data_IF_007383151818
#
_entry.id   IF_007383151818
#
_cell.length_a   1.000
_cell.length_b   1.000
_cell.length_c   1.000
_cell.angle_alpha   90.00
_cell.angle_beta   90.00
_cell.angle_gamma   90.00
#
_symmetry.space_group_name_H-M   'P 1'
#
loop_
_entity.id
_entity.type
_entity.pdbx_description
1 polymer ?
#
# COMPACT_ATOMS: atom_id res chain seq x y z
N UNK A 1 12.73 8.31 11.72
CA UNK A 1 12.00 9.21 11.99
C UNK A 1 10.74 8.89 12.07
N UNK A 2 10.16 9.51 13.98
CA UNK A 2 8.76 9.51 14.20
C UNK A 2 7.94 10.68 14.10
N UNK A 3 6.91 10.97 12.94
CA UNK A 3 6.15 11.94 12.47
C UNK A 3 5.06 11.95 13.70
N UNK A 4 5.28 13.07 14.37
CA UNK A 4 4.66 12.87 16.24
C UNK A 4 2.97 13.43 15.42
N UNK A 5 2.27 13.79 14.73
CA UNK A 5 1.19 14.57 14.32
C UNK A 5 0.32 13.36 13.29
N UNK A 6 0.30 11.96 13.66
CA UNK A 6 -0.07 10.84 13.01
C UNK A 6 -0.96 10.49 14.15
N UNK A 7 -2.40 10.80 13.87
CA UNK A 7 -3.42 10.65 15.00
C UNK A 7 -4.66 9.92 14.57
N UNK A 8 -4.71 9.47 13.18
CA UNK A 8 -5.70 9.53 12.39
C UNK A 8 -5.25 8.79 11.27
N UNK A 9 -6.56 7.59 10.46
CA UNK A 9 -6.31 7.29 8.77
C UNK A 9 -6.06 8.59 8.61
N UNK A 10 -6.50 9.41 8.52
CA UNK A 10 -6.59 10.82 7.79
C UNK A 10 -5.33 11.73 8.01
N UNK A 11 -5.02 11.68 8.66
CA UNK A 11 -4.09 12.35 8.92
C UNK A 11 -2.36 11.61 8.35
N UNK A 12 -2.63 9.94 8.50
CA UNK A 12 -1.38 8.63 7.93
C UNK A 12 -1.84 9.45 6.09
N UNK A 13 -3.22 9.27 5.64
CA UNK A 13 -3.37 9.17 4.37
C UNK A 13 -2.70 10.61 3.84
N UNK A 14 -3.03 11.95 4.38
CA UNK A 14 -1.95 13.12 4.12
C UNK A 14 -0.48 13.29 3.84
N UNK A 15 -0.24 12.39 5.16
CA UNK A 15 1.07 12.40 5.02
C UNK A 15 1.50 11.52 3.70
N UNK A 16 1.24 10.69 3.73
CA UNK A 16 1.63 9.24 2.46
C UNK A 16 1.81 10.23 0.96
N UNK A 17 0.25 11.04 0.61
CA UNK A 17 0.18 11.53 -0.38
C UNK A 17 1.05 12.92 -0.84
N UNK A 18 1.68 13.61 1.08
CA UNK A 18 2.36 14.53 0.38
C UNK A 18 4.12 14.14 0.14
N UNK A 19 4.44 13.00 0.57
CA UNK A 19 5.92 12.51 0.74
C UNK A 19 5.90 11.43 -0.46
N UNK A 20 4.51 10.98 -0.59
CA UNK A 20 5.07 9.65 -1.97
C UNK A 20 4.65 10.43 -3.23
N UNK A 21 3.56 11.10 -3.60
CA UNK A 21 3.07 11.70 -5.05
C UNK A 21 4.00 12.24 -5.41
N UNK A 22 4.64 11.94 -6.88
CA UNK A 22 5.75 12.39 -7.48
C UNK A 22 7.29 11.97 -7.29
N UNK A 23 7.07 11.01 -6.39
CA UNK A 23 8.36 10.66 -6.06
C UNK A 23 8.34 9.13 -6.95
N UNK A 24 9.81 8.78 -7.04
CA UNK A 24 10.34 7.71 -8.05
C UNK A 24 11.06 7.11 -7.18
N UNK A 25 10.73 5.44 -7.38
CA UNK A 25 11.54 4.83 -6.22
C UNK A 25 12.32 3.53 -7.54
N UNK A 26 12.76 2.75 -7.09
CA UNK A 26 13.76 1.30 -7.37
C UNK A 26 13.22 0.75 -6.51
N UNK A 27 13.58 -1.30 -7.42
CA UNK A 27 13.05 -2.57 -6.57
C UNK A 27 14.70 -3.09 -6.77
N UNK A 28 14.92 -3.77 -5.75
CA UNK A 28 16.25 -3.72 -5.97
C UNK A 28 16.62 -5.53 -5.72
N UNK A 29 17.21 -6.29 -6.05
CA UNK A 29 17.55 -7.89 -5.49
C UNK A 29 19.52 -7.03 -4.84
N UNK A 30 19.31 -8.05 -3.67
CA UNK A 30 20.46 -8.14 -3.22
C UNK A 30 20.63 -9.60 -2.95
N UNK A 31 21.77 -9.83 -3.33
CA UNK A 31 22.21 -11.81 -3.03
C UNK A 31 23.46 -11.79 -3.39
N UNK A 32 24.72 -12.62 -3.20
CA UNK A 32 25.81 -13.04 -3.24
C UNK A 32 26.63 -11.70 -3.28
N UNK A 33 26.43 -11.07 -2.53
CA UNK A 33 27.26 -9.69 -1.90
C UNK A 33 26.96 -8.68 -3.52
N UNK A 34 25.97 -8.67 -3.79
CA UNK A 34 25.84 -8.03 -5.47
C UNK A 34 24.22 -7.65 -5.07
N UNK A 35 24.16 -6.44 -5.66
CA UNK A 35 22.84 -5.65 -5.69
C UNK A 35 22.44 -5.22 -7.09
N UNK A 36 21.48 -5.59 -7.94
CA UNK A 36 21.10 -5.21 -8.74
C UNK A 36 19.65 -4.77 -9.06
N UNK A 37 19.75 -3.28 -9.60
CA UNK A 37 17.87 -2.39 -10.17
C UNK A 37 17.48 -3.48 -10.45
N UNK A 38 15.98 -3.90 -10.33
CA UNK A 38 15.26 -4.84 -11.38
C UNK A 38 15.09 -3.43 -12.17
N UNK A 39 14.53 -4.36 -13.42
CA UNK A 39 14.29 -3.35 -14.47
C UNK A 39 12.79 -4.02 -15.46
N UNK A 40 11.99 -4.95 -14.74
CA UNK A 40 11.18 -4.97 -15.46
C UNK A 40 9.70 -4.36 -14.48
N UNK A 41 8.80 -4.33 -14.95
CA UNK A 41 7.61 -3.70 -14.05
C UNK A 41 6.30 -4.38 -13.47
N UNK A 42 6.45 -6.10 -13.78
CA UNK A 42 5.52 -7.02 -13.70
C UNK A 42 5.34 -7.63 -11.97
N UNK A 43 6.90 -6.50 -11.56
CA UNK A 43 6.18 -6.87 -10.08
C UNK A 43 6.09 -5.56 -9.01
N UNK A 44 6.02 -4.84 -9.63
CA UNK A 44 5.95 -3.39 -8.94
C UNK A 44 4.98 -3.00 -8.07
N UNK A 45 3.99 -3.70 -8.28
CA UNK A 45 2.55 -3.36 -7.74
C UNK A 45 2.12 -4.29 -6.46
N UNK A 46 3.05 -5.26 -6.57
CA UNK A 46 3.43 -6.70 -5.62
C UNK A 46 4.11 -6.36 -4.43
N UNK A 47 5.38 -5.56 -4.72
CA UNK A 47 5.91 -5.08 -3.94
C UNK A 47 6.10 -3.50 -3.28
N UNK A 48 4.81 -2.53 -3.95
CA UNK A 48 4.51 -1.27 -3.36
C UNK A 48 3.54 -1.93 -2.35
N UNK A 49 2.85 -2.94 -2.36
CA UNK A 49 2.04 -3.21 -1.44
C UNK A 49 2.67 -3.89 -0.38
N UNK A 50 3.36 -4.48 -0.57
CA UNK A 50 4.28 -5.53 0.94
C UNK A 50 5.04 -4.47 1.60
N UNK A 51 5.62 -2.90 0.59
CA UNK A 51 6.22 -1.71 1.24
C UNK A 51 5.43 -1.23 2.19
N UNK A 52 4.44 -0.72 1.73
CA UNK A 52 3.91 0.36 2.61
C UNK A 52 3.50 0.05 3.60
N UNK A 53 3.06 -0.67 3.83
CA UNK A 53 2.88 -1.16 5.57
C UNK A 53 4.18 -1.53 6.48
N UNK A 54 4.84 -1.46 6.31
CA UNK A 54 6.18 -1.43 6.40
C UNK A 54 6.92 0.01 6.79
N UNK A 55 6.69 0.53 5.60
CA UNK A 55 7.02 1.99 6.24
C UNK A 55 5.63 3.03 6.51
N UNK A 56 4.75 2.71 7.56
CA UNK A 56 3.52 3.25 8.37
C UNK A 56 4.43 2.71 9.53
N UNK A 57 4.68 1.43 9.55
CA UNK A 57 5.22 0.93 10.70
C UNK A 57 6.97 1.94 11.21
N UNK A 58 7.38 2.22 10.12
CA UNK A 58 8.53 2.75 10.25
C UNK A 58 8.04 4.20 10.46
N UNK A 59 7.52 4.82 10.40
CA UNK A 59 6.67 6.13 10.95
C UNK A 59 6.41 6.21 12.08
N UNK A 60 6.06 5.11 12.64
CA UNK A 60 5.55 4.81 13.91
C UNK A 60 4.12 4.54 14.20
N UNK A 61 3.82 4.33 13.01
CA UNK A 61 1.91 3.87 12.96
C UNK A 61 1.79 2.17 13.78
N UNK A 62 1.13 2.48 14.44
CA UNK A 62 0.36 0.77 15.07
C UNK A 62 -0.31 -0.21 14.34
N UNK A 63 0.82 -0.53 13.49
CA UNK A 63 0.27 -2.02 12.78
C UNK A 63 0.56 -3.18 12.90
N UNK A 64 -0.57 -3.51 12.64
CA UNK A 64 -0.35 -4.83 12.41
C UNK A 64 -0.85 -5.39 10.95
N UNK A 65 -0.08 -6.41 11.00
CA UNK A 65 0.28 -6.71 9.18
C UNK A 65 -0.77 -8.01 9.38
N UNK A 66 -1.26 -8.56 8.23
CA UNK A 66 -1.93 -9.97 7.43
C UNK A 66 -1.15 -10.95 8.27
N UNK A 67 -1.86 -12.32 7.81
CA UNK A 67 -0.82 -13.54 7.99
C UNK A 67 0.41 -13.94 6.51
N UNK A 68 0.42 -12.67 5.83
CA UNK A 68 1.00 -13.10 4.22
C UNK A 68 0.20 -13.76 3.63
N UNK A 69 -1.14 -14.23 3.72
CA UNK A 69 -2.42 -15.15 2.86
C UNK A 69 -2.49 -13.28 2.17
N UNK A 70 -3.32 -13.70 0.96
CA UNK A 70 -4.01 -13.18 0.20
C UNK A 70 -5.54 -12.77 0.61
N UNK A 71 -6.07 -12.91 2.19
CA UNK A 71 -6.66 -12.64 2.61
C UNK A 71 -7.04 -11.24 2.69
N UNK A 72 -8.05 -10.71 2.63
CA UNK A 72 -8.57 -9.57 3.42
C UNK A 72 -8.60 -9.40 5.04
N UNK A 73 -7.52 -8.25 5.95
CA UNK A 73 -6.94 -6.99 5.40
C UNK A 73 -5.46 -7.11 4.74
N UNK A 74 -4.90 -6.33 4.25
CA UNK A 74 -3.65 -6.44 3.92
C UNK A 74 -2.81 -6.21 5.27
N UNK A 75 -3.46 -5.15 6.26
CA UNK A 75 -3.09 -4.77 7.32
C UNK A 75 -4.18 -4.55 8.32
N UNK A 76 -4.21 -3.89 9.58
CA UNK A 76 -4.74 -3.29 10.65
C UNK A 76 -4.00 -2.24 11.27
N UNK A 77 -4.63 -1.02 11.12
CA UNK A 77 -4.10 0.03 11.01
C UNK A 77 -4.71 0.91 13.08
N UNK A 78 -3.98 1.01 14.29
CA UNK A 78 -4.80 1.38 14.99
C UNK A 78 -4.43 2.75 15.84
N UNK A 79 -5.62 3.60 15.88
CA UNK A 79 -5.37 4.99 16.47
C UNK A 79 -6.57 5.61 17.56
N UNK A 80 -5.94 5.76 18.58
CA UNK A 80 -7.25 6.10 20.30
C UNK A 80 -7.61 4.89 19.93
N UNK A 81 -7.12 3.44 19.87
CA UNK A 81 -8.32 2.81 20.36
C UNK A 81 -9.00 1.95 19.39
N UNK A 82 -8.81 2.20 18.25
CA UNK A 82 -9.55 2.27 16.79
C UNK A 82 -9.07 1.44 16.20
N UNK A 83 -9.58 0.55 15.52
CA UNK A 83 -8.80 -0.67 14.54
C UNK A 83 -9.10 -0.29 12.79
N UNK A 84 -8.77 -0.02 12.08
CA UNK A 84 -9.03 0.81 10.63
C UNK A 84 -8.58 -1.15 9.90
N UNK A 85 -9.71 -1.90 9.17
CA UNK A 85 -8.91 -2.54 8.27
C UNK A 85 -8.17 -1.73 7.02
N UNK A 86 -6.96 -1.85 6.28
CA UNK A 86 -6.79 -1.45 5.30
C UNK A 86 -6.12 -2.55 4.26
N UNK A 87 -6.96 -2.10 3.71
CA UNK A 87 -6.28 -3.13 1.68
C UNK A 87 -5.66 -1.83 1.02
N UNK A 88 -3.97 -2.87 0.63
CA UNK A 88 -3.56 -1.72 -0.19
C UNK A 88 -3.57 -2.24 -1.67
N UNK A 89 -3.98 -1.65 -2.58
CA UNK A 89 -4.03 -1.98 -4.10
C UNK A 89 -3.21 -0.96 -4.49
N UNK A 90 -1.86 -1.14 -5.36
CA UNK A 90 -1.67 -0.61 -6.52
C UNK A 90 -1.89 -0.70 -7.85
N UNK A 91 -1.98 0.48 -8.49
CA UNK A 91 -2.48 0.55 -10.05
C UNK A 91 -1.87 1.09 -10.71
N UNK A 92 -1.20 0.86 -11.96
CA UNK A 92 -0.38 1.05 -12.97
C UNK A 92 -1.44 2.18 -13.64
N UNK A 93 -1.47 3.06 -13.52
CA UNK A 93 -2.19 4.32 -14.20
C UNK A 93 -2.60 4.32 -15.78
N UNK A 94 -1.42 3.85 -16.10
CA UNK A 94 -1.35 3.71 -18.00
C UNK A 94 -2.46 2.36 -18.17
N UNK A 95 -2.59 1.76 -17.15
CA UNK A 95 -4.02 1.14 -17.53
C UNK A 95 -5.12 1.24 -16.94
N UNK A 96 -6.32 0.26 -17.35
CA UNK A 96 -7.52 0.59 -16.67
C UNK A 96 -7.54 0.22 -15.12
N UNK A 97 -8.23 1.09 -13.98
CA UNK A 97 -8.32 0.71 -12.65
C UNK A 97 -9.10 -0.94 -12.79
N UNK A 98 -8.15 -2.00 -12.30
CA UNK A 98 -9.13 -3.21 -12.10
C UNK A 98 -8.59 -4.21 -10.89
N UNK A 99 -9.56 -4.19 -10.25
CA UNK A 99 -8.91 -4.44 -8.60
C UNK A 99 -9.47 -5.84 -8.05
N UNK A 100 -8.60 -6.76 -7.74
CA UNK A 100 -8.77 -8.22 -7.60
C UNK A 100 -10.04 -8.49 -7.32
N UNK A 101 -11.35 -9.43 -7.92
CA UNK A 101 -12.46 -9.44 -7.62
C UNK A 101 -12.37 -10.63 -5.98
N UNK A 102 -11.47 -11.19 -6.25
CA UNK A 102 -11.44 -12.59 -4.83
C UNK A 102 -11.03 -11.29 -3.92
N UNK A 103 -10.48 -10.46 -3.60
CA UNK A 103 -9.99 -10.00 -2.77
C UNK A 103 -11.34 -8.76 -2.41
N UNK A 104 -12.13 -8.56 -3.08
CA UNK A 104 -13.59 -7.92 -2.57
C UNK A 104 -14.23 -8.57 -2.23
N UNK A 105 -14.52 -10.17 -2.72
CA UNK A 105 -15.38 -11.14 -2.45
C UNK A 105 -15.11 -11.46 -0.84
N UNK A 106 -14.19 -11.56 -0.85
CA UNK A 106 -12.87 -11.58 0.63
C UNK A 106 -13.50 -10.59 1.64
N UNK A 107 -13.38 -9.66 1.10
CA UNK A 107 -13.91 -8.23 2.03
C UNK A 107 -15.55 -8.25 2.42
N UNK A 108 -16.50 -8.68 1.28
CA UNK A 108 -17.49 -8.68 1.98
C UNK A 108 -18.06 -9.57 2.81
N UNK A 109 -17.39 -10.99 2.54
CA UNK A 109 -17.32 -11.87 3.17
C UNK A 109 -17.40 -11.77 4.94
N UNK A 110 -16.25 -11.08 4.99
CA UNK A 110 -15.12 -10.44 6.25
C UNK A 110 -16.30 -9.45 7.39
N UNK A 111 -16.56 -8.57 5.85
CA UNK A 111 -17.84 -7.74 6.45
C UNK A 111 -19.38 -8.25 7.19
N UNK A 112 -19.46 -9.07 5.86
CA UNK A 112 -20.93 -9.87 5.91
C UNK A 112 -20.69 -10.77 8.08
N UNK A 113 -19.84 -11.18 8.14
CA UNK A 113 -19.20 -12.64 9.14
C UNK A 113 -18.96 -11.49 10.86
N UNK A 114 -18.39 -10.47 10.26
CA UNK A 114 -17.69 -9.42 11.57
C UNK A 114 -18.20 -8.05 11.63
N UNK A 115 -19.23 -7.80 11.80
CA UNK A 115 -19.93 -6.38 11.63
C UNK A 115 -18.85 -4.85 12.02
N UNK A 116 -18.03 -5.89 12.95
CA UNK A 116 -17.07 -4.80 13.98
C UNK A 116 -16.30 -4.30 13.38
N UNK A 117 -15.83 -5.00 12.15
CA UNK A 117 -14.99 -4.51 11.18
C UNK A 117 -15.42 -3.20 9.81
N UNK A 118 -16.62 -2.53 10.15
CA UNK A 118 -17.51 -1.38 9.28
C UNK A 118 -16.17 -0.70 8.94
N UNK A 119 -14.74 -0.43 9.41
CA UNK A 119 -13.87 0.66 9.61
C UNK A 119 -12.75 0.14 8.71
N UNK A 120 -13.01 -0.41 7.10
CA UNK A 120 -12.75 -0.97 6.27
C UNK A 120 -12.56 -0.05 5.20
N UNK A 121 -11.05 0.28 4.57
CA UNK A 121 -10.88 1.26 3.58
C UNK A 121 -9.71 0.70 2.60
N UNK A 122 -9.52 1.40 1.15
CA UNK A 122 -8.68 1.05 0.12
C UNK A 122 -7.41 1.89 0.40
N UNK A 123 -6.53 1.80 1.10
CA UNK A 123 -4.82 2.79 0.08
C UNK A 123 -4.63 2.61 -0.91
N UNK A 124 -4.62 3.30 -2.06
CA UNK A 124 -4.60 2.58 -3.48
C UNK A 124 -3.37 3.73 -4.08
N UNK A 125 -2.55 3.47 -4.10
CA UNK A 125 -1.02 3.44 -4.93
C UNK A 125 -1.36 3.49 -6.51
N UNK A 126 -1.27 5.11 -6.97
CA UNK A 126 -1.42 4.89 -8.69
C UNK A 126 0.15 5.30 -9.13
N UNK A 127 0.36 4.47 -9.77
CA UNK A 127 1.97 4.49 -10.34
C UNK A 127 2.25 4.30 -11.48
N UNK A 128 3.47 4.65 -12.15
CA UNK A 128 3.58 4.53 -13.78
C UNK A 128 5.18 4.17 -13.47
N UNK A 129 5.56 2.83 -14.30
CA UNK A 129 6.69 2.16 -14.33
C UNK A 129 7.50 3.46 -15.38
N UNK A 130 8.84 2.99 -15.32
CA UNK A 130 9.52 4.20 -16.12
C UNK A 130 10.07 3.49 -17.50
N UNK A 131 9.49 4.36 -18.65
CA UNK A 131 9.55 3.95 -19.73
C UNK A 131 10.44 4.14 -20.79
N UNK A 132 10.94 4.76 -20.07
CA UNK A 132 12.72 4.50 -21.26
C UNK A 132 13.75 3.44 -20.87
N UNK A 133 14.41 3.29 -21.58
CA UNK A 133 16.05 2.66 -21.21
C UNK A 133 16.49 3.21 -20.53
N UNK A 134 16.55 3.89 -19.90
CA UNK A 134 17.69 4.49 -19.06
C UNK A 134 17.24 4.76 -17.96
N UNK A 135 15.96 4.81 -17.29
CA UNK A 135 15.56 4.69 -16.22
C UNK A 135 14.84 3.94 -16.15
N UNK A 136 14.71 3.22 -14.86
CA UNK A 136 14.60 2.09 -13.97
C UNK A 136 13.70 2.48 -12.99
N UNK A 137 12.55 1.36 -12.47
CA UNK A 137 11.88 1.50 -11.56
C UNK A 137 10.22 2.15 -11.70
N UNK A 138 9.98 3.13 -10.93
CA UNK A 138 8.61 3.73 -11.09
C UNK A 138 8.58 4.97 -10.65
N UNK A 139 7.36 6.06 -10.88
CA UNK A 139 7.30 7.30 -9.97
C UNK A 139 5.35 6.97 -9.68
N UNK A 140 5.38 7.10 -8.15
CA UNK A 140 4.25 7.27 -7.56
C UNK A 140 3.60 8.72 -8.00
N UNK A 141 2.39 8.61 -9.07
CA UNK A 141 1.61 9.71 -9.28
C UNK A 141 0.70 10.52 -8.46
N UNK A 142 -0.29 9.32 -7.49
CA UNK A 142 -1.52 9.41 -7.21
C UNK A 142 -1.44 8.59 -5.77
N UNK A 143 -1.93 9.10 -4.56
CA UNK A 143 -2.58 8.37 -3.79
C UNK A 143 -3.67 8.94 -2.96
N UNK A 144 -4.81 7.28 -3.32
CA UNK A 144 -6.21 7.57 -2.26
C UNK A 144 -6.55 6.61 -1.73
N UNK A 145 -7.48 7.21 -0.59
CA UNK A 145 -7.78 6.74 0.59
C UNK A 145 -9.55 6.20 0.40
N UNK A 146 -9.99 5.49 -0.05
CA UNK A 146 -11.07 5.31 -0.08
C UNK A 146 -12.06 4.35 1.02
N UNK A 147 -12.91 4.62 1.42
CA UNK A 147 -13.76 4.04 2.54
C UNK A 147 -14.61 2.85 2.25
N UNK A 148 -14.79 1.16 1.87
CA UNK A 148 -15.19 1.16 1.53
C UNK A 148 -16.64 0.52 2.08
#
# INVERSE_FOLDING_TARGET
>A
MIYMNINSLEDLYRLTKEKLEGQHGTISITFANRTHVYSGNDVIGNCLQEWLPDWFQYLGVDIKKGDGSQKFPDFIAKFNGVEYAVEVKAWNINNQPAFDLANFNSFLDTTYTAPGKLNAYYFILGYRPAEDGFSQGFTVERVFLKNI
#
